data_IF_508531358868
#
_entry.id   IF_508531358868
#
_cell.length_a   1.000
_cell.length_b   1.000
_cell.length_c   1.000
_cell.angle_alpha   90.00
_cell.angle_beta   90.00
_cell.angle_gamma   90.00
#
_symmetry.space_group_name_H-M   'P 1'
#
loop_
_entity.id
_entity.type
_entity.pdbx_description
1 polymer ?
#
# COMPACT_ATOMS: atom_id res chain seq x y z
N UNK A 1 3.59 43.55 1.23
CA UNK A 1 4.30 42.11 1.06
C UNK A 1 3.79 41.02 0.66
N UNK A 2 2.86 40.59 0.17
CA UNK A 2 2.45 39.16 0.86
C UNK A 2 3.67 37.87 1.04
N UNK A 3 3.18 37.00 2.08
CA UNK A 3 4.18 36.07 2.51
C UNK A 3 3.66 34.65 0.79
N UNK A 4 4.33 34.47 0.37
CA UNK A 4 4.67 33.28 -0.11
C UNK A 4 4.99 32.33 0.13
N UNK A 5 4.84 31.74 1.36
CA UNK A 5 5.16 30.78 2.13
C UNK A 5 4.19 29.81 1.90
N UNK A 6 3.37 29.82 1.10
CA UNK A 6 2.10 28.84 1.36
C UNK A 6 2.16 27.91 -0.04
N UNK A 7 2.89 28.33 -1.51
CA UNK A 7 3.02 27.49 -2.37
C UNK A 7 3.85 26.31 -2.74
N UNK A 8 5.04 26.26 -1.63
CA UNK A 8 6.42 25.76 -1.92
C UNK A 8 6.47 24.81 -0.95
N UNK A 9 5.87 24.59 -0.06
CA UNK A 9 6.07 23.42 0.97
C UNK A 9 6.15 21.85 0.97
N UNK A 10 4.76 21.75 -0.16
CA UNK A 10 4.54 20.70 -0.92
C UNK A 10 4.57 20.24 -1.99
N UNK A 11 5.38 20.69 -3.21
CA UNK A 11 5.40 20.35 -4.34
C UNK A 11 6.18 19.02 -4.82
N UNK A 12 5.12 17.81 -4.55
CA UNK A 12 5.44 16.70 -5.01
C UNK A 12 5.80 16.42 -6.23
N UNK A 13 5.43 17.84 -7.41
CA UNK A 13 6.14 17.55 -8.45
C UNK A 13 7.80 17.76 -8.69
N UNK A 14 8.00 18.71 -7.78
CA UNK A 14 9.81 18.85 -8.04
C UNK A 14 10.55 18.93 -7.29
N UNK A 15 9.79 18.23 -5.70
CA UNK A 15 10.82 17.80 -4.39
C UNK A 15 11.16 16.45 -4.40
N UNK A 16 12.30 15.97 -5.18
CA UNK A 16 12.94 14.32 -4.95
C UNK A 16 12.70 14.05 -3.18
N UNK A 17 12.65 14.56 -2.14
CA UNK A 17 13.04 14.53 -1.31
C UNK A 17 11.68 14.05 -0.45
N UNK A 18 10.76 15.06 -0.98
CA UNK A 18 8.88 14.45 -0.08
C UNK A 18 8.68 12.89 -1.09
N UNK A 19 8.99 12.57 -2.19
CA UNK A 19 8.78 11.63 -3.20
C UNK A 19 9.23 10.50 -2.19
N UNK A 20 10.57 10.30 -2.08
CA UNK A 20 11.35 9.32 -0.86
C UNK A 20 10.64 9.20 0.24
N UNK A 21 10.18 10.52 1.00
CA UNK A 21 9.17 10.53 2.26
C UNK A 21 8.13 9.74 2.34
N UNK A 22 7.73 10.31 1.51
CA UNK A 22 5.83 9.51 1.08
C UNK A 22 6.47 7.79 0.48
N UNK A 23 7.19 7.78 0.28
CA UNK A 23 8.20 5.68 -0.69
C UNK A 23 8.18 5.27 0.90
N UNK A 24 8.38 6.18 2.15
CA UNK A 24 8.84 5.17 3.34
C UNK A 24 7.72 5.73 4.14
N UNK A 25 6.96 6.44 3.70
CA UNK A 25 5.56 6.47 4.77
C UNK A 25 4.68 5.46 4.64
N UNK A 26 4.81 5.09 3.10
CA UNK A 26 3.83 3.74 3.10
C UNK A 26 4.86 2.77 2.69
N UNK A 27 6.11 2.42 3.67
CA UNK A 27 6.85 1.37 4.18
C UNK A 27 5.98 1.55 5.84
N UNK A 28 6.29 2.53 6.00
CA UNK A 28 5.75 2.68 7.59
C UNK A 28 4.40 2.50 8.10
N UNK A 29 3.66 2.48 6.66
CA UNK A 29 1.74 1.85 7.03
C UNK A 29 2.11 0.47 7.33
N UNK A 30 2.95 -0.48 6.32
CA UNK A 30 2.55 -1.43 6.48
C UNK A 30 3.62 -1.69 7.48
N UNK A 31 4.49 -1.42 8.57
CA UNK A 31 4.56 -1.18 10.08
C UNK A 31 3.92 -1.76 10.46
N UNK A 32 2.83 -0.98 10.77
CA UNK A 32 1.74 -0.51 11.42
C UNK A 32 0.65 -2.45 11.74
N UNK A 33 0.85 -2.54 10.39
CA UNK A 33 0.41 -4.53 10.56
C UNK A 33 1.08 -5.09 11.35
N UNK A 34 2.92 -5.02 11.09
CA UNK A 34 3.53 -5.72 11.78
C UNK A 34 3.20 -5.49 13.12
N UNK A 35 3.42 -4.58 13.56
CA UNK A 35 3.07 -4.12 15.26
C UNK A 35 1.17 -4.58 15.79
N UNK A 36 0.30 -4.07 15.20
CA UNK A 36 -1.07 -4.83 15.16
C UNK A 36 -0.98 -6.08 15.86
N UNK A 37 0.64 -7.23 15.25
CA UNK A 37 0.30 -8.21 15.57
C UNK A 37 1.38 -8.74 16.74
N UNK A 38 1.81 -7.64 17.34
CA UNK A 38 2.65 -8.06 18.56
C UNK A 38 1.44 -8.54 19.80
N UNK A 39 2.76 -9.20 20.80
CA UNK A 39 1.82 -9.46 21.78
C UNK A 39 0.86 -8.48 22.49
N UNK A 40 1.65 -7.33 22.77
CA UNK A 40 0.85 -6.13 23.54
C UNK A 40 -0.36 -5.63 23.06
N UNK A 41 -1.21 -6.01 21.89
CA UNK A 41 -1.73 -5.17 20.71
C UNK A 41 -3.05 -6.59 20.80
N UNK A 42 -2.87 -7.28 21.92
CA UNK A 42 -4.11 -8.72 21.89
C UNK A 42 -5.10 -7.90 21.94
N UNK A 43 -5.64 -7.18 22.31
CA UNK A 43 -7.20 -6.19 22.38
C UNK A 43 -7.51 -6.36 21.17
N UNK A 44 -6.32 -5.17 20.06
CA UNK A 44 -7.36 -5.27 18.92
C UNK A 44 -7.01 -6.41 17.99
N UNK A 45 -6.64 -7.31 18.50
CA UNK A 45 -6.01 -8.87 17.27
C UNK A 45 -7.70 -9.16 17.06
N UNK A 46 -8.90 -8.91 17.20
CA UNK A 46 -9.86 -9.14 16.36
C UNK A 46 -10.21 -8.20 14.93
N UNK A 47 -9.39 -7.05 15.04
CA UNK A 47 -9.32 -6.27 13.79
C UNK A 47 -8.01 -6.48 12.60
N UNK A 48 -7.68 -7.36 13.23
CA UNK A 48 -6.01 -8.00 12.76
C UNK A 48 -6.03 -7.46 11.16
N UNK A 49 -6.94 -8.28 10.71
CA UNK A 49 -7.17 -8.83 9.54
C UNK A 49 -7.77 -7.50 8.49
N UNK A 50 -8.76 -6.82 9.33
CA UNK A 50 -9.13 -5.26 8.54
C UNK A 50 -7.79 -4.41 8.50
N UNK A 51 -7.15 -4.17 9.25
CA UNK A 51 -6.06 -3.25 9.88
C UNK A 51 -4.81 -3.97 8.75
N UNK A 52 -4.85 -5.34 8.63
CA UNK A 52 -3.57 -5.27 7.30
C UNK A 52 -3.84 -5.29 6.45
N UNK A 53 -4.89 -5.42 5.84
CA UNK A 53 -5.80 -4.73 4.37
C UNK A 53 -5.93 -3.28 4.39
N UNK A 54 -6.18 -2.97 5.24
CA UNK A 54 -6.37 -1.32 5.69
C UNK A 54 -4.65 -0.52 5.37
N UNK A 55 -3.53 -1.07 5.96
CA UNK A 55 -2.39 -0.55 6.23
C UNK A 55 -1.26 -0.63 4.81
N UNK A 56 -2.04 -2.60 3.74
CA UNK A 56 -1.29 -2.42 2.55
C UNK A 56 -2.33 -1.25 1.75
N UNK A 57 -3.73 -1.07 1.79
CA UNK A 57 -3.59 0.22 1.31
C UNK A 57 -3.20 1.82 0.90
N UNK A 58 -2.69 1.72 2.31
CA UNK A 58 -1.77 2.76 2.93
C UNK A 58 -0.58 2.95 2.05
N UNK A 59 -0.11 1.76 2.33
CA UNK A 59 1.21 1.69 1.36
C UNK A 59 0.88 1.40 -0.02
N UNK A 60 -0.05 0.93 -0.88
CA UNK A 60 -0.60 1.19 -2.42
C UNK A 60 -0.45 2.92 -2.25
N UNK A 61 -0.79 3.86 -1.49
CA UNK A 61 -1.45 5.00 -1.87
C UNK A 61 0.16 5.53 -1.70
N UNK A 62 0.78 5.59 -0.50
CA UNK A 62 2.62 5.98 -0.46
C UNK A 62 3.03 5.87 -1.76
N UNK A 63 2.84 4.70 -2.41
CA UNK A 63 3.85 4.09 -2.99
C UNK A 63 3.65 5.17 -4.58
N UNK A 64 1.97 5.08 -4.83
CA UNK A 64 1.65 5.68 -5.97
C UNK A 64 1.87 7.36 -5.89
N UNK A 65 1.89 8.52 -4.50
CA UNK A 65 1.77 9.68 -4.55
C UNK A 65 3.61 9.84 -4.46
N UNK A 66 4.21 8.88 -4.30
CA UNK A 66 5.95 8.83 -4.17
C UNK A 66 6.51 8.96 -6.07
N UNK A 67 5.64 8.31 -6.42
CA UNK A 67 5.31 8.48 -7.99
C UNK A 67 5.43 9.76 -9.25
N UNK A 68 4.69 10.44 -8.40
CA UNK A 68 4.39 11.94 -8.94
C UNK A 68 5.70 12.70 -9.20
N UNK A 69 6.76 12.80 -8.70
CA UNK A 69 8.03 13.54 -8.99
C UNK A 69 9.13 12.01 -10.38
N UNK A 70 9.11 11.42 -10.06
CA UNK A 70 9.57 10.31 -11.31
C UNK A 70 8.82 10.32 -12.51
N UNK A 71 7.38 10.88 -12.86
CA UNK A 71 6.06 10.54 -13.76
C UNK A 71 7.22 12.03 -14.57
N UNK A 72 7.55 13.09 -13.70
CA UNK A 72 7.72 14.02 -14.60
C UNK A 72 9.53 14.46 -14.58
N UNK A 73 10.04 13.86 -13.73
CA UNK A 73 11.59 13.85 -14.21
C UNK A 73 12.62 12.58 -14.50
N UNK A 74 11.79 11.44 -14.44
CA UNK A 74 12.65 10.37 -14.43
C UNK A 74 11.74 9.15 -14.94
N UNK A 75 11.31 9.21 -16.04
CA UNK A 75 9.88 8.63 -16.75
C UNK A 75 10.96 6.68 -16.87
N UNK A 76 11.52 6.37 -16.70
CA UNK A 76 12.20 5.49 -16.82
C UNK A 76 12.45 4.47 -16.04
N UNK A 77 12.28 5.02 -14.47
CA UNK A 77 11.99 4.70 -13.10
C UNK A 77 10.50 4.63 -13.07
N UNK A 78 9.93 5.61 -13.57
CA UNK A 78 8.21 5.39 -13.28
C UNK A 78 7.72 4.32 -14.21
N UNK A 79 8.36 3.97 -15.22
CA UNK A 79 7.97 2.82 -15.72
C UNK A 79 8.57 1.66 -15.32
N UNK A 80 8.93 1.00 -14.29
CA UNK A 80 9.17 0.30 -13.82
C UNK A 80 8.84 0.25 -12.32
N UNK A 81 8.68 1.09 -11.71
CA UNK A 81 7.33 1.43 -10.29
C UNK A 81 5.77 1.22 -10.41
N UNK A 82 5.95 1.64 -11.81
CA UNK A 82 4.25 1.42 -12.37
C UNK A 82 4.20 -0.09 -12.59
N UNK A 83 4.98 -1.00 -13.01
CA UNK A 83 4.88 -2.25 -12.97
C UNK A 83 5.02 -2.98 -11.27
N UNK A 84 5.56 -2.58 -10.82
CA UNK A 84 5.42 -2.63 -8.82
C UNK A 84 3.86 -2.55 -8.57
N UNK A 85 3.76 -1.02 -9.03
CA UNK A 85 1.62 -0.58 -8.47
C UNK A 85 1.14 -1.82 -8.95
N UNK A 86 1.13 -2.03 -10.46
CA UNK A 86 0.03 -2.88 -10.76
C UNK A 86 0.11 -3.93 -10.36
N UNK A 87 1.05 -4.66 -9.82
CA UNK A 87 1.16 -6.16 -8.98
C UNK A 87 0.57 -5.60 -7.74
N UNK A 88 0.89 -4.18 -7.21
CA UNK A 88 0.29 -4.45 -5.79
C UNK A 88 -1.15 -4.13 -5.51
N UNK A 89 -1.56 -4.16 -6.77
CA UNK A 89 -3.38 -3.76 -6.84
C UNK A 89 -3.71 -5.17 -7.24
N UNK A 90 -2.93 -5.83 -7.97
CA UNK A 90 -3.48 -7.61 -7.80
C UNK A 90 -3.73 -7.94 -6.92
N UNK A 91 -2.03 -7.77 -5.87
CA UNK A 91 -2.55 -8.33 -4.42
C UNK A 91 -3.07 -7.72 -3.46
N UNK A 92 -3.47 -6.61 -3.44
CA UNK A 92 -4.52 -5.87 -2.80
C UNK A 92 -6.08 -6.64 -2.86
N UNK A 93 -6.41 -6.42 -4.54
CA UNK A 93 -7.44 -6.91 -4.80
C UNK A 93 -7.73 -8.46 -4.35
N UNK A 94 -6.56 -9.42 -4.53
CA UNK A 94 -6.96 -10.60 -3.91
C UNK A 94 -6.85 -10.74 -2.36
N UNK A 95 -5.94 -9.77 -1.87
CA UNK A 95 -6.48 -9.73 0.13
C UNK A 95 -8.15 -9.29 0.30
N UNK A 96 -8.32 -8.30 -0.31
CA UNK A 96 -9.60 -7.65 -0.30
C UNK A 96 -10.47 -9.18 -0.36
N UNK A 97 -10.54 -9.85 -1.22
CA UNK A 97 -11.07 -10.77 -1.83
C UNK A 97 -11.69 -12.08 -1.31
N UNK A 98 -10.42 -12.40 -0.56
CA UNK A 98 -10.11 -13.25 0.28
C UNK A 98 -10.23 -12.99 1.54
N UNK A 99 -10.14 -12.17 2.03
CA UNK A 99 -10.20 -11.37 3.29
C UNK A 99 -11.07 -11.13 3.83
N UNK A 100 -12.16 -10.25 2.95
CA UNK A 100 -13.33 -9.55 3.51
C UNK A 100 -14.60 -9.80 2.81
N UNK A 101 -14.16 -9.98 1.41
CA UNK A 101 -15.70 -10.80 0.78
C UNK A 101 -15.94 -12.52 1.04
N UNK A 102 -14.95 -12.65 1.32
CA UNK A 102 -15.09 -14.46 0.89
C UNK A 102 -15.50 -14.72 2.46
N UNK A 103 -16.86 -14.82 2.78
CA UNK A 103 -17.28 -15.46 4.36
C UNK A 103 -17.22 -16.62 4.47
N UNK A 104 -16.52 -17.58 3.63
CA UNK A 104 -16.66 -19.08 3.56
C UNK A 104 -14.79 -19.46 3.36
N UNK A 105 -14.44 -20.54 4.54
CA UNK A 105 -13.27 -20.88 5.01
C UNK A 105 -12.48 -21.55 3.37
N UNK A 106 -11.35 -20.95 3.17
CA UNK A 106 -11.37 -21.24 1.92
C UNK A 106 -10.07 -22.33 2.11
N UNK A 107 -10.47 -23.39 1.94
CA UNK A 107 -10.01 -24.84 2.32
C UNK A 107 -9.29 -24.83 1.23
N UNK A 108 -7.64 -25.22 0.76
CA UNK A 108 -6.96 -25.43 0.45
C UNK A 108 -7.63 -26.79 -0.57
N UNK A 109 -7.99 -27.68 0.34
CA UNK A 109 -8.71 -29.04 -0.62
C UNK A 109 -9.52 -28.77 -1.89
N UNK A 110 -10.60 -27.78 -1.37
CA UNK A 110 -11.53 -27.36 -2.42
C UNK A 110 -10.96 -26.64 -3.56
N UNK A 111 -10.11 -25.92 -3.75
CA UNK A 111 -9.06 -25.18 -4.69
C UNK A 111 -7.82 -26.74 -5.77
N UNK A 112 -7.88 -27.43 -5.22
CA UNK A 112 -6.63 -28.17 -6.20
C UNK A 112 -8.08 -29.13 -6.25
N UNK A 113 -9.27 -29.59 -5.36
CA UNK A 113 -10.16 -30.42 -6.38
C UNK A 113 -11.01 -29.79 -7.08
N UNK A 114 -11.13 -28.46 -7.21
CA UNK A 114 -11.98 -28.05 -8.61
C UNK A 114 -10.65 -27.54 -9.96
N UNK A 115 -9.65 -27.86 -9.64
CA UNK A 115 -8.31 -27.67 -10.50
C UNK A 115 -8.43 -29.18 -10.78
N UNK A 116 -8.78 -29.80 -10.89
CA UNK A 116 -8.20 -31.56 -11.11
C UNK A 116 -9.64 -32.63 -12.37
N UNK A 117 -10.64 -31.76 -13.11
CA UNK A 117 -11.67 -31.84 -13.48
C UNK A 117 -11.98 -31.42 -14.33
#
# INVERSE_FOLDING_TARGET
MSEKFTDDIFDLKNDRRLSVYLYRAGFGCWLLYIVSGARFMESVRMYRTDFGVFSFFLMVLGLSASMIYDYYHHPIEFAQKKKWLAISYVVLAALIYFFILHNQPVSLEDLIRKGLF
#
